data_IF_652674349406
#
_entry.id   IF_652674349406
#
_cell.length_a   1.000
_cell.length_b   1.000
_cell.length_c   1.000
_cell.angle_alpha   90.00
_cell.angle_beta   90.00
_cell.angle_gamma   90.00
#
_symmetry.space_group_name_H-M   'P 1'
#
loop_
_entity.id
_entity.type
_entity.pdbx_description
1 polymer ?
#
# COMPACT_ATOMS: atom_id res chain seq x y z
N UNK A 1 3.11 -1.10 15.50
CA UNK A 1 3.19 -0.48 14.43
C UNK A 1 4.09 -0.90 13.73
N UNK A 2 3.76 -1.37 12.20
CA UNK A 2 4.47 -2.33 11.45
C UNK A 2 5.12 -2.05 10.33
N UNK A 3 6.56 -2.22 9.62
CA UNK A 3 7.10 -1.62 9.21
C UNK A 3 7.52 -2.60 7.74
N UNK A 4 7.76 -2.71 6.78
CA UNK A 4 8.49 -3.28 5.85
C UNK A 4 8.79 -2.85 4.47
N UNK A 5 9.40 -3.25 3.70
CA UNK A 5 10.24 -2.86 2.63
C UNK A 5 9.29 -3.81 1.26
N UNK A 6 8.52 -2.94 0.81
CA UNK A 6 8.35 -3.23 -0.86
C UNK A 6 9.18 -2.90 -1.78
N UNK A 7 9.50 -4.05 -2.58
CA UNK A 7 10.47 -3.95 -3.79
C UNK A 7 9.44 -3.87 -5.39
N UNK A 8 9.21 -2.79 -6.24
CA UNK A 8 8.48 -2.65 -7.33
C UNK A 8 9.60 -3.03 -8.48
N UNK A 9 8.75 -3.37 -9.56
CA UNK A 9 9.97 -3.26 -11.11
C UNK A 9 9.16 -2.98 -12.06
N UNK A 10 9.44 -1.46 -12.34
CA UNK A 10 8.50 -0.45 -13.01
C UNK A 10 9.69 -0.01 -14.07
N UNK A 11 8.70 -0.01 -15.15
CA UNK A 11 9.68 0.76 -16.54
C UNK A 11 11.29 0.29 -16.28
N UNK A 12 11.62 -0.67 -16.13
CA UNK A 12 13.24 -1.30 -15.83
C UNK A 12 14.02 -0.69 -14.26
N UNK A 13 13.20 -0.10 -13.55
CA UNK A 13 14.36 0.43 -12.70
C UNK A 13 13.49 -0.61 -11.12
N UNK A 14 14.33 -0.88 -10.83
CA UNK A 14 13.66 -1.09 -9.03
C UNK A 14 13.29 -0.10 -8.11
N UNK A 15 12.13 -0.18 -7.51
CA UNK A 15 11.68 1.13 -6.58
C UNK A 15 11.68 0.61 -5.61
N UNK A 16 12.25 0.56 -4.40
CA UNK A 16 12.06 0.40 -3.51
C UNK A 16 11.69 1.29 -2.44
N UNK A 17 10.25 1.04 -1.90
CA UNK A 17 9.35 1.06 -0.78
C UNK A 17 9.12 1.23 0.57
N UNK A 18 9.21 2.10 1.45
CA UNK A 18 9.11 1.48 3.21
C UNK A 18 7.52 1.95 3.10
N UNK A 19 6.95 0.58 3.83
CA UNK A 19 5.64 0.89 4.74
C UNK A 19 5.73 0.91 5.64
N UNK A 20 5.05 1.89 6.21
CA UNK A 20 4.74 2.06 7.67
C UNK A 20 3.31 1.78 7.80
N UNK A 21 2.64 1.08 9.28
CA UNK A 21 1.34 0.78 9.39
C UNK A 21 1.13 1.06 10.62
N UNK A 22 0.08 1.91 10.79
CA UNK A 22 -0.13 2.43 12.01
C UNK A 22 -1.83 1.77 12.06
N UNK A 23 -1.74 0.86 12.79
CA UNK A 23 -2.74 0.02 14.01
C UNK A 23 -3.68 0.34 14.81
N UNK A 24 -2.85 1.18 15.35
CA UNK A 24 -3.71 1.78 16.68
C UNK A 24 -4.44 3.29 16.91
N UNK A 25 -5.34 3.33 16.87
CA UNK A 25 -6.42 3.92 17.26
C UNK A 25 -6.52 5.81 17.31
N UNK A 26 -5.58 5.98 16.10
CA UNK A 26 -5.08 7.49 16.47
C UNK A 26 -6.83 8.06 15.76
N UNK A 27 -7.35 7.77 15.31
CA UNK A 27 -8.41 8.39 14.51
C UNK A 27 -7.81 9.57 13.42
N UNK A 28 -6.73 9.05 12.99
CA UNK A 28 -6.02 9.21 11.38
C UNK A 28 -6.76 8.22 10.54
N UNK A 29 -7.12 8.91 9.72
CA UNK A 29 -7.83 8.50 7.91
C UNK A 29 -6.52 7.48 7.40
N UNK A 30 -5.44 7.80 7.21
CA UNK A 30 -4.65 7.61 6.44
C UNK A 30 -3.51 6.89 7.58
N UNK A 31 -4.30 5.46 7.52
CA UNK A 31 -3.33 4.27 8.62
C UNK A 31 -1.79 3.90 7.59
N UNK A 32 -1.67 3.66 6.71
CA UNK A 32 -0.74 3.36 6.19
C UNK A 32 -0.12 4.23 5.58
N UNK A 33 1.63 4.36 5.54
CA UNK A 33 2.20 5.33 4.58
C UNK A 33 3.48 5.07 4.36
N UNK A 34 3.73 5.41 2.78
CA UNK A 34 4.54 4.87 1.98
C UNK A 34 5.96 5.94 1.58
N UNK A 35 6.92 5.42 1.70
CA UNK A 35 8.07 6.06 1.79
C UNK A 35 8.90 5.74 0.79
N UNK A 36 9.55 6.41 -0.60
CA UNK A 36 10.64 6.40 -1.21
C UNK A 36 12.01 7.07 -0.96
N UNK A 37 13.11 6.29 -0.82
CA UNK A 37 14.41 6.79 -0.57
C UNK A 37 14.47 8.15 0.52
N UNK A 38 13.54 7.42 1.56
CA UNK A 38 13.12 8.39 3.23
C UNK A 38 12.49 9.58 2.87
N UNK A 39 11.74 9.90 1.44
CA UNK A 39 10.77 10.61 1.12
C UNK A 39 8.92 10.10 1.47
N UNK A 40 8.58 10.76 1.69
CA UNK A 40 7.29 10.15 2.35
C UNK A 40 6.35 10.44 0.50
N UNK A 41 5.86 9.55 -0.23
CA UNK A 41 5.30 9.38 -1.24
C UNK A 41 4.22 9.08 -1.47
N UNK A 42 3.36 8.19 -0.76
CA UNK A 42 1.60 8.11 -0.51
C UNK A 42 1.38 7.92 0.66
N UNK A 43 0.00 8.08 0.84
CA UNK A 43 0.02 7.09 2.07
C UNK A 43 -1.49 6.22 1.60
N UNK A 44 -2.21 5.47 2.28
CA UNK A 44 -2.93 4.58 1.95
C UNK A 44 -4.18 4.56 3.21
N UNK A 45 -5.76 4.71 3.13
CA UNK A 45 -6.38 4.10 4.01
C UNK A 45 -7.31 2.64 3.56
N UNK A 46 -7.45 2.02 4.72
CA UNK A 46 -8.64 1.22 4.75
C UNK A 46 -10.01 1.65 4.74
N UNK A 47 -11.21 1.52 3.87
CA UNK A 47 -12.28 2.00 3.58
C UNK A 47 -13.22 0.79 4.31
N UNK A 48 -13.99 1.32 4.90
CA UNK A 48 -15.21 0.21 5.71
C UNK A 48 -14.87 -0.98 5.02
N UNK A 49 -14.87 -1.42 4.00
CA UNK A 49 -14.94 -2.78 3.44
C UNK A 49 -13.58 -3.56 3.17
N UNK A 50 -12.57 -2.96 4.33
CA UNK A 50 -11.12 -3.21 4.59
C UNK A 50 -10.65 -3.06 2.69
N UNK A 51 -10.87 -2.42 1.82
CA UNK A 51 -9.76 -2.50 0.58
C UNK A 51 -8.72 -0.77 0.96
N UNK A 52 -7.87 -1.16 0.54
CA UNK A 52 -7.11 0.33 0.58
C UNK A 52 -7.25 0.98 -0.25
N UNK A 53 -7.75 2.48 0.06
CA UNK A 53 -7.65 3.19 -0.88
C UNK A 53 -6.56 4.27 -0.74
N UNK A 54 -6.37 5.00 -1.89
CA UNK A 54 -5.30 6.04 -1.80
C UNK A 54 -5.59 7.34 -1.07
N UNK A 55 -5.23 7.51 0.32
CA UNK A 55 -5.48 8.88 1.06
C UNK A 55 -4.59 9.96 0.43
N UNK A 56 -3.40 9.69 0.29
CA UNK A 56 -2.58 11.22 -0.39
C UNK A 56 -1.83 10.57 -1.43
N UNK A 57 -1.03 11.39 -2.15
CA UNK A 57 -0.04 10.86 -3.00
C UNK A 57 0.86 12.08 -4.09
N UNK A 58 1.09 12.65 -2.79
CA UNK A 58 2.07 14.20 -2.52
C UNK A 58 2.99 14.23 -3.57
N UNK A 59 3.83 12.72 -3.90
CA UNK A 59 4.62 12.51 -4.71
C UNK A 59 4.17 12.45 -6.55
N UNK A 60 2.67 12.65 -6.43
CA UNK A 60 2.22 11.88 -8.01
C UNK A 60 2.54 10.89 -8.42
N UNK A 61 2.62 9.67 -7.51
CA UNK A 61 3.10 9.10 -8.29
C UNK A 61 1.99 8.12 -9.22
N UNK A 62 2.16 7.40 -10.66
CA UNK A 62 1.54 6.79 -11.27
C UNK A 62 0.12 6.22 -10.60
N UNK A 63 -0.83 5.97 -11.42
CA UNK A 63 -1.64 4.89 -10.84
C UNK A 63 -1.14 3.59 -11.07
N UNK A 64 -0.62 3.28 -12.08
CA UNK A 64 0.00 1.75 -12.04
C UNK A 64 0.88 1.45 -10.72
N UNK A 65 1.73 2.12 -10.24
CA UNK A 65 2.42 2.02 -9.13
C UNK A 65 2.10 2.53 -7.97
N UNK A 66 0.84 2.81 -7.40
CA UNK A 66 -0.14 3.37 -6.64
C UNK A 66 -1.29 1.60 -6.52
N UNK A 67 -1.43 0.99 -7.57
CA UNK A 67 -2.09 -0.21 -8.14
C UNK A 67 -1.49 -1.28 -7.75
N UNK A 68 0.04 -1.43 -7.55
CA UNK A 68 0.89 -2.51 -7.15
C UNK A 68 1.25 -1.86 -5.93
N UNK A 69 1.36 -0.82 -5.42
CA UNK A 69 1.93 -0.87 -3.92
C UNK A 69 0.82 -1.32 -3.03
N UNK A 70 -0.50 -0.84 -3.65
CA UNK A 70 -1.80 -1.58 -2.70
C UNK A 70 -1.89 -3.02 -2.89
N UNK A 71 -1.95 -3.77 -3.75
CA UNK A 71 -2.05 -5.32 -4.34
C UNK A 71 -0.79 -5.78 -3.40
N UNK A 72 0.99 -5.35 -3.12
CA UNK A 72 1.65 -5.81 -2.15
C UNK A 72 1.67 -5.36 -0.79
N UNK A 73 0.84 -4.34 -0.30
CA UNK A 73 0.16 -4.20 0.67
C UNK A 73 -0.80 -5.05 1.34
N UNK A 74 -1.13 -5.28 0.67
CA UNK A 74 -3.03 -6.07 0.91
C UNK A 74 -2.04 -7.58 0.63
N UNK A 75 -1.60 -8.20 -0.14
CA UNK A 75 -0.94 -9.57 0.27
C UNK A 75 0.00 -9.93 1.13
N UNK A 76 0.77 -8.95 1.75
CA UNK A 76 1.37 -8.91 3.04
C UNK A 76 0.29 -8.67 4.25
N UNK A 77 -0.70 -8.75 4.10
CA UNK A 77 -1.60 -8.82 5.49
C UNK A 77 -2.49 -10.28 5.37
N UNK A 78 -1.75 -11.29 6.44
CA UNK A 78 -2.43 -12.73 6.17
C UNK A 78 -4.09 -12.82 6.81
N UNK A 79 -4.28 -11.58 6.97
CA UNK A 79 -6.02 -11.38 6.67
C UNK A 79 -6.38 -11.23 5.48
N UNK A 80 -5.72 -11.79 4.57
CA UNK A 80 -6.65 -11.42 3.28
C UNK A 80 -7.82 -11.30 3.36
N UNK A 81 -8.24 -9.88 2.57
CA UNK A 81 -9.54 -9.75 1.99
C UNK A 81 -9.42 -9.80 0.42
N UNK A 82 -8.61 -10.84 0.29
CA UNK A 82 -8.85 -11.67 -1.30
C UNK A 82 -9.35 -13.12 -1.01
N UNK A 83 -10.08 -13.67 -0.26
CA UNK A 83 -10.75 -14.55 -1.05
C UNK A 83 -11.96 -14.52 -1.43
N UNK A 84 -11.57 -14.72 -3.24
CA UNK A 84 -12.43 -14.96 -4.52
C UNK A 84 -12.00 -13.90 -5.32
N UNK A 85 -10.99 -13.91 -6.38
CA UNK A 85 -11.75 -13.65 -7.51
C UNK A 85 -10.41 -14.34 -8.80
N UNK A 86 -10.35 -16.07 -9.04
CA UNK A 86 -9.79 -16.64 -10.07
C UNK A 86 -8.95 -17.88 -9.77
N UNK A 87 -10.30 -18.71 -9.69
CA UNK A 87 -10.33 -19.83 -9.72
C UNK A 87 -11.38 -20.33 -10.52
N UNK A 88 -11.79 -19.86 -11.63
CA UNK A 88 -12.67 -20.48 -12.66
C UNK A 88 -11.60 -21.26 -13.94
N UNK A 89 -11.64 -22.40 -14.00
CA UNK A 89 -10.42 -23.23 -15.13
C UNK A 89 -11.92 -22.93 -15.83
#
# INVERSE_FOLDING_TARGET
MENYQINIIADKEIHHFKVIEYLHHNGQSCKVKVFQQGKFVAAFEPDPNNFLHICQNPAGLNEELLHLLADKIEAHHPYGIYKDLSEEI
#
